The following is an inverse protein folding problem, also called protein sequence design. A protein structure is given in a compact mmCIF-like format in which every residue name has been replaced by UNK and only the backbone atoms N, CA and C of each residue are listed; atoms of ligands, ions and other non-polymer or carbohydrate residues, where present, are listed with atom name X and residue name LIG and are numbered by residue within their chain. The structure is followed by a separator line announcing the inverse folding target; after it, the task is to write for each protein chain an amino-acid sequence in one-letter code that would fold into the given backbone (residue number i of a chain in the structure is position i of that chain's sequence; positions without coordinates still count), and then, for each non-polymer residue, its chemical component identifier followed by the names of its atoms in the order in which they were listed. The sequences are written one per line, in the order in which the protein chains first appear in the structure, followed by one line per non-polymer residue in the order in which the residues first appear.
data_IF_821610352009
#
_entry.id   IF_821610352009
#
_cell.length_a   1.000
_cell.length_b   1.000
_cell.length_c   1.000
_cell.angle_alpha   90.00
_cell.angle_beta   90.00
_cell.angle_gamma   90.00
#
_symmetry.space_group_name_H-M   'P 1'
#
loop_
_entity.id
_entity.type
_entity.pdbx_description
1 polymer ?
#
# COMPACT_ATOMS: atom_id res chain seq x y z
N UNK A 1 10.28 -29.86 -85.09
CA UNK A 1 10.41 -28.57 -84.43
C UNK A 1 10.67 -28.15 -83.15
N UNK A 2 10.20 -28.99 -82.25
CA UNK A 2 10.27 -28.93 -80.82
C UNK A 2 11.74 -29.43 -79.96
N UNK A 3 12.29 -30.02 -80.69
CA UNK A 3 13.44 -30.88 -80.27
C UNK A 3 14.57 -29.79 -80.34
N UNK A 4 15.07 -28.08 -80.48
CA UNK A 4 15.75 -27.16 -80.83
C UNK A 4 15.29 -26.40 -79.90
N UNK A 5 14.36 -26.20 -78.98
CA UNK A 5 14.23 -25.26 -78.08
C UNK A 5 14.80 -25.73 -76.52
N UNK A 6 14.60 -27.33 -76.54
CA UNK A 6 15.01 -27.96 -75.60
C UNK A 6 16.76 -27.66 -75.49
N UNK A 7 17.53 -27.41 -76.57
CA UNK A 7 19.06 -27.67 -76.61
C UNK A 7 19.23 -26.18 -76.37
N UNK A 8 18.79 -25.04 -75.69
CA UNK A 8 18.94 -23.69 -75.45
C UNK A 8 19.02 -23.55 -73.77
N UNK A 9 18.69 -24.53 -73.30
CA UNK A 9 18.28 -24.84 -71.34
C UNK A 9 19.27 -25.42 -70.77
N UNK A 10 20.01 -26.42 -71.46
CA UNK A 10 21.17 -26.77 -71.37
C UNK A 10 22.65 -26.60 -70.98
N UNK A 11 22.42 -25.69 -72.10
CA UNK A 11 24.19 -24.62 -71.46
C UNK A 11 24.25 -23.77 -70.50
N UNK A 12 23.21 -23.71 -69.50
CA UNK A 12 22.98 -22.84 -68.46
C UNK A 12 23.20 -23.64 -67.17
N UNK A 13 24.69 -23.62 -66.79
CA UNK A 13 25.07 -24.18 -65.18
C UNK A 13 24.10 -23.61 -64.39
N UNK A 14 23.81 -22.33 -63.93
CA UNK A 14 23.46 -21.44 -63.20
C UNK A 14 22.01 -21.47 -63.04
N UNK A 15 20.46 -22.10 -64.10
CA UNK A 15 19.27 -21.89 -64.10
C UNK A 15 19.43 -23.05 -63.09
N UNK A 16 19.27 -24.05 -62.40
CA UNK A 16 18.79 -24.86 -61.78
C UNK A 16 19.68 -24.68 -60.27
N UNK A 17 20.38 -23.55 -60.19
CA UNK A 17 20.99 -23.39 -59.10
C UNK A 17 20.10 -22.49 -58.56
N UNK A 18 19.90 -21.01 -59.81
CA UNK A 18 18.67 -20.36 -59.60
C UNK A 18 17.49 -20.85 -59.05
N UNK A 19 16.88 -21.58 -59.86
CA UNK A 19 15.83 -22.61 -59.29
C UNK A 19 15.93 -22.76 -57.73
N UNK A 20 16.95 -23.37 -57.31
CA UNK A 20 17.17 -24.05 -55.93
C UNK A 20 17.09 -22.76 -54.75
N UNK A 21 18.11 -21.57 -54.99
CA UNK A 21 17.79 -20.89 -54.71
C UNK A 21 16.34 -20.14 -54.44
N UNK A 22 15.85 -20.36 -55.23
CA UNK A 22 14.02 -19.35 -55.61
C UNK A 22 13.23 -20.15 -54.67
N UNK A 23 13.94 -21.68 -54.75
CA UNK A 23 12.79 -22.92 -53.98
C UNK A 23 13.24 -22.67 -52.73
N UNK A 24 14.21 -22.67 -52.23
CA UNK A 24 15.01 -22.15 -50.41
C UNK A 24 14.40 -20.74 -50.13
N UNK A 25 14.18 -20.00 -50.53
CA UNK A 25 14.06 -18.42 -50.43
C UNK A 25 12.31 -18.65 -50.27
N UNK A 26 11.99 -19.41 -51.13
CA UNK A 26 10.36 -19.56 -50.93
C UNK A 26 9.97 -20.18 -50.11
N UNK A 27 10.26 -21.57 -49.79
CA UNK A 27 10.22 -22.43 -48.51
C UNK A 27 10.77 -21.80 -46.92
N UNK A 28 11.51 -20.95 -47.41
CA UNK A 28 12.30 -20.18 -46.16
C UNK A 28 11.10 -19.31 -45.62
N UNK A 29 10.36 -18.23 -46.46
CA UNK A 29 9.57 -17.20 -46.87
C UNK A 29 8.43 -17.98 -46.29
N UNK A 30 8.09 -18.94 -46.92
CA UNK A 30 6.57 -19.54 -46.46
C UNK A 30 6.89 -20.48 -44.81
N UNK A 31 7.96 -21.35 -44.49
CA UNK A 31 7.95 -21.24 -42.32
C UNK A 31 8.19 -20.26 -41.81
N UNK A 32 8.83 -18.87 -42.37
CA UNK A 32 8.70 -17.83 -41.27
C UNK A 32 7.07 -17.58 -41.43
N UNK A 33 6.32 -17.40 -42.44
CA UNK A 33 4.97 -16.83 -42.56
C UNK A 33 4.23 -17.64 -41.39
N UNK A 34 4.68 -19.12 -41.62
CA UNK A 34 3.71 -19.66 -40.47
C UNK A 34 4.17 -19.88 -39.15
N UNK A 35 5.06 -19.39 -39.60
CA UNK A 35 5.68 -19.28 -37.91
C UNK A 35 5.67 -17.88 -37.42
N UNK A 36 5.04 -17.42 -38.14
CA UNK A 36 4.94 -15.77 -37.63
C UNK A 36 3.04 -16.04 -37.46
N UNK A 37 2.28 -16.54 -38.25
CA UNK A 37 0.97 -16.81 -37.64
C UNK A 37 0.80 -17.49 -36.24
N UNK A 38 1.62 -18.69 -36.40
CA UNK A 38 1.06 -19.51 -35.00
C UNK A 38 1.69 -18.59 -33.91
N UNK A 39 2.62 -17.81 -33.79
CA UNK A 39 3.24 -17.11 -32.82
C UNK A 39 1.76 -16.06 -32.24
N UNK A 40 1.64 -15.21 -33.66
CA UNK A 40 0.16 -14.09 -33.39
C UNK A 40 -0.68 -14.95 -32.81
N UNK A 41 -1.26 -16.00 -32.99
CA UNK A 41 -2.28 -16.62 -32.56
C UNK A 41 -1.88 -17.46 -31.14
N UNK A 42 -0.52 -17.83 -30.68
CA UNK A 42 -0.69 -17.99 -29.04
C UNK A 42 -0.57 -16.75 -28.41
N UNK A 43 0.11 -15.68 -29.43
CA UNK A 43 0.45 -14.48 -28.39
C UNK A 43 -1.23 -14.00 -27.97
N UNK A 44 -2.00 -14.28 -28.78
CA UNK A 44 -3.19 -13.78 -28.47
C UNK A 44 -4.28 -14.50 -27.81
N UNK A 45 -3.75 -15.91 -27.80
CA UNK A 45 -4.32 -16.75 -26.96
C UNK A 45 -4.18 -16.28 -25.51
N UNK A 46 -3.01 -16.29 -25.24
CA UNK A 46 -1.51 -15.90 -24.31
C UNK A 46 -2.33 -14.00 -23.37
N UNK A 47 -2.70 -13.25 -24.58
CA UNK A 47 -3.57 -12.53 -23.82
C UNK A 47 -4.86 -11.89 -23.34
N UNK A 48 -5.84 -13.39 -24.08
CA UNK A 48 -7.04 -13.81 -23.66
C UNK A 48 -7.33 -13.98 -22.29
N UNK A 49 -6.47 -14.58 -21.73
CA UNK A 49 -6.40 -15.49 -20.40
C UNK A 49 -5.80 -15.09 -19.48
N UNK A 50 -4.50 -14.25 -19.81
CA UNK A 50 -3.81 -13.45 -18.78
C UNK A 50 -4.92 -12.77 -18.05
N UNK A 51 -4.36 -12.58 -16.51
CA UNK A 51 -4.96 -11.70 -15.60
C UNK A 51 -6.25 -11.71 -15.75
N UNK A 52 -7.20 -12.78 -15.63
CA UNK A 52 -8.37 -13.26 -16.14
C UNK A 52 -9.10 -12.29 -16.86
N UNK A 53 -8.20 -12.46 -18.16
CA UNK A 53 -8.92 -11.71 -19.49
C UNK A 53 -9.15 -9.96 -19.23
N UNK A 54 -8.47 -9.32 -18.42
CA UNK A 54 -8.50 -8.15 -18.15
C UNK A 54 -7.29 -6.96 -19.37
N UNK A 55 -6.83 -7.89 -19.72
CA UNK A 55 -5.40 -7.42 -20.42
C UNK A 55 -6.16 -6.95 -22.18
N UNK A 56 -6.91 -5.75 -22.76
CA UNK A 56 -7.42 -5.58 -23.85
C UNK A 56 -6.23 -5.79 -24.74
N UNK A 57 -6.42 -6.40 -25.92
CA UNK A 57 -5.76 -6.50 -26.58
C UNK A 57 -5.32 -5.34 -27.67
N UNK A 58 -6.35 -4.58 -27.88
CA UNK A 58 -5.99 -3.59 -28.63
C UNK A 58 -5.14 -2.21 -27.82
N UNK A 59 -5.34 -2.77 -26.46
CA UNK A 59 -4.51 -1.68 -25.56
C UNK A 59 -3.21 -2.07 -25.22
N UNK A 60 -2.93 -3.33 -25.46
CA UNK A 60 -1.80 -3.70 -24.62
C UNK A 60 -0.82 -4.41 -26.10
N UNK A 61 -1.29 -4.47 -27.24
CA UNK A 61 -0.90 -4.81 -28.28
C UNK A 61 0.50 -3.64 -28.97
N UNK A 62 -0.15 -3.20 -28.62
CA UNK A 62 0.93 -1.68 -28.67
C UNK A 62 2.02 -1.39 -28.17
N UNK A 63 2.39 -2.16 -27.59
CA UNK A 63 3.17 -1.84 -25.75
C UNK A 63 4.10 -3.32 -25.87
N UNK A 64 3.72 -4.32 -26.86
CA UNK A 64 4.30 -5.69 -26.59
C UNK A 64 5.16 -5.57 -28.00
N UNK A 65 5.89 -6.17 -27.90
CA UNK A 65 7.14 -6.80 -29.24
C UNK A 65 6.29 -7.63 -30.21
N UNK A 66 5.96 -7.08 -31.44
CA UNK A 66 5.56 -8.18 -32.19
C UNK A 66 6.02 -8.78 -32.56
N UNK A 67 7.42 -9.13 -33.19
CA UNK A 67 7.82 -10.37 -33.86
C UNK A 67 8.58 -11.14 -32.59
N UNK A 68 8.02 -11.16 -31.24
CA UNK A 68 8.46 -12.21 -30.13
C UNK A 68 7.28 -13.10 -29.81
N UNK A 69 7.84 -14.00 -29.08
CA UNK A 69 6.87 -14.86 -28.21
C UNK A 69 6.59 -14.65 -27.09
N UNK A 70 5.23 -14.41 -26.63
CA UNK A 70 5.03 -14.17 -25.15
C UNK A 70 5.12 -15.55 -23.82
N UNK A 71 5.28 -15.46 -22.67
CA UNK A 71 5.49 -16.52 -21.89
C UNK A 71 4.52 -15.48 -21.16
N UNK A 72 3.50 -16.28 -20.43
CA UNK A 72 2.74 -15.89 -19.04
C UNK A 72 3.43 -16.26 -17.92
N UNK A 73 3.31 -15.99 -16.85
CA UNK A 73 4.08 -16.11 -15.49
C UNK A 73 3.18 -15.99 -14.37
N UNK A 74 3.27 -16.39 -13.69
CA UNK A 74 2.43 -15.59 -12.40
C UNK A 74 1.36 -15.38 -12.67
N UNK A 75 0.72 -16.42 -13.10
CA UNK A 75 -1.27 -15.97 -13.18
C UNK A 75 -1.93 -16.49 -12.92
N UNK A 76 -2.76 -14.95 -11.53
CA UNK A 76 -3.45 -15.72 -10.38
C UNK A 76 -4.38 -14.68 -10.23
N UNK A 77 -5.56 -14.64 -10.62
CA UNK A 77 -6.72 -14.17 -10.44
C UNK A 77 -7.02 -14.23 -9.50
N UNK A 78 -8.16 -13.68 -8.74
CA UNK A 78 -9.33 -14.10 -7.41
C UNK A 78 -9.39 -15.66 -6.98
N UNK A 79 -9.76 -16.00 -8.04
CA UNK A 79 -10.37 -17.71 -7.87
C UNK A 79 -8.59 -18.56 -8.36
N UNK A 80 -7.66 -18.19 -8.49
CA UNK A 80 -6.15 -18.90 -8.36
C UNK A 80 -6.46 -19.53 -6.96
N UNK A 81 -5.17 -20.82 -7.32
CA UNK A 81 -5.02 -21.47 -5.57
C UNK A 81 -4.18 -20.87 -4.74
N UNK A 82 -4.56 -19.89 -4.10
CA UNK A 82 -3.61 -19.07 -2.83
C UNK A 82 -2.60 -19.99 -2.44
N UNK A 83 -1.62 -19.89 -2.40
CA UNK A 83 -0.44 -20.71 -1.55
C UNK A 83 -0.63 -20.07 -0.18
N UNK A 84 0.16 -20.37 0.80
CA UNK A 84 0.15 -19.86 2.33
C UNK A 84 0.69 -18.06 2.51
N UNK A 85 -0.20 -17.22 2.47
CA UNK A 85 0.11 -16.11 1.91
C UNK A 85 -1.05 -14.75 2.21
N UNK A 86 -0.79 -13.73 2.92
CA UNK A 86 -2.19 -12.83 2.23
C UNK A 86 -2.43 -13.04 0.36
N UNK A 87 -3.46 -13.13 0.30
CA UNK A 87 -3.76 -13.40 -0.97
C UNK A 87 -3.66 -12.37 -2.06
N UNK A 88 -2.62 -12.26 -2.80
CA UNK A 88 -2.41 -11.22 -3.72
C UNK A 88 -4.21 -11.48 -4.83
N UNK A 89 -4.53 -10.10 -5.10
CA UNK A 89 -5.89 -10.40 -5.64
C UNK A 89 -6.00 -10.37 -7.28
N UNK A 90 -4.72 -10.17 -8.09
CA UNK A 90 -4.34 -10.16 -9.26
C UNK A 90 -3.08 -10.19 -9.29
N UNK A 91 -2.87 -11.09 -10.09
CA UNK A 91 -0.82 -11.01 -10.94
C UNK A 91 -0.63 -11.47 -11.94
N UNK A 92 -0.02 -11.41 -12.77
CA UNK A 92 0.32 -12.08 -14.03
C UNK A 92 1.56 -11.16 -14.64
N UNK A 93 2.63 -12.09 -15.07
CA UNK A 93 3.63 -11.26 -16.07
C UNK A 93 3.83 -12.00 -17.07
N UNK A 94 3.51 -10.83 -18.39
CA UNK A 94 4.08 -10.99 -19.64
C UNK A 94 5.65 -10.93 -19.60
N UNK A 95 6.32 -12.24 -20.13
CA UNK A 95 7.66 -12.08 -20.65
C UNK A 95 8.14 -12.20 -21.80
N UNK A 96 8.83 -11.63 -22.57
CA UNK A 96 9.42 -12.23 -24.11
C UNK A 96 10.65 -12.50 -23.89
N UNK A 97 11.42 -12.49 -22.67
CA UNK A 97 13.17 -12.97 -22.74
C UNK A 97 13.79 -11.69 -22.35
N UNK A 98 15.25 -11.73 -23.05
CA UNK A 98 16.04 -10.68 -22.56
C UNK A 98 15.86 -9.07 -23.11
N UNK A 99 14.90 -9.30 -23.61
CA UNK A 99 13.85 -7.79 -23.99
C UNK A 99 13.23 -7.44 -23.32
N UNK A 100 12.55 -7.46 -22.71
CA UNK A 100 11.79 -7.02 -21.81
C UNK A 100 10.41 -8.06 -20.95
N UNK A 101 9.79 -7.19 -20.46
CA UNK A 101 8.74 -7.46 -19.57
C UNK A 101 7.10 -6.75 -19.21
N UNK A 102 6.11 -7.34 -18.93
CA UNK A 102 4.68 -6.67 -18.40
C UNK A 102 4.38 -7.16 -17.28
N UNK A 103 4.42 -6.72 -16.18
CA UNK A 103 3.85 -6.98 -15.14
C UNK A 103 2.87 -6.63 -14.87
N UNK A 104 1.59 -7.19 -14.07
CA UNK A 104 0.53 -6.22 -13.60
C UNK A 104 0.44 -6.54 -12.12
N UNK A 105 0.10 -6.60 -11.26
CA UNK A 105 -0.36 -6.88 -10.29
C UNK A 105 -1.43 -6.14 -9.34
N UNK A 106 -2.57 -6.29 -8.83
CA UNK A 106 -3.16 -5.88 -7.51
C UNK A 106 -3.23 -6.91 -6.54
N UNK A 107 -3.06 -5.67 -5.58
CA UNK A 107 -2.36 -6.28 -3.83
C UNK A 107 -3.04 -5.49 -3.02
N UNK A 108 -3.88 -5.80 -1.54
CA UNK A 108 -4.06 -5.44 -1.22
C UNK A 108 -3.26 -4.38 -0.56
N UNK A 109 -3.54 -3.35 -0.61
CA UNK A 109 -3.19 -2.06 0.92
C UNK A 109 -3.25 -2.30 2.35
N UNK A 110 -1.89 -3.40 2.82
CA UNK A 110 -1.84 -3.19 3.97
C UNK A 110 -1.60 -1.81 4.19
N UNK A 111 -2.38 -0.82 5.18
CA UNK A 111 -2.22 0.14 5.74
C UNK A 111 -2.20 -0.63 6.70
N UNK A 112 -0.30 -0.62 6.84
CA UNK A 112 0.21 -1.37 7.76
C UNK A 112 -0.81 -1.69 9.31
N UNK A 113 -0.84 -3.36 9.42
CA UNK A 113 -2.21 -3.42 10.44
C UNK A 113 -1.51 -2.94 11.41
N UNK A 114 -2.03 -2.02 12.41
CA UNK A 114 -1.61 -1.56 13.68
C UNK A 114 -2.11 -2.70 14.40
N UNK A 115 -1.29 -2.83 14.69
CA UNK A 115 -1.17 -4.95 15.09
C UNK A 115 -1.74 -4.91 16.07
N UNK A 116 -2.78 -4.77 16.42
CA UNK A 116 -3.65 -4.41 17.86
C UNK A 116 -4.16 -3.39 17.92
N UNK A 117 -4.60 -3.54 19.03
CA UNK A 117 -5.31 -2.11 19.41
C UNK A 117 -4.69 -1.10 20.77
N UNK A 118 -3.22 -1.74 21.31
CA UNK A 118 -2.75 -1.08 22.21
C UNK A 118 -2.01 0.36 21.76
N UNK A 119 -1.80 1.30 22.00
CA UNK A 119 -0.44 2.44 21.84
C UNK A 119 0.97 1.62 21.15
N UNK A 120 1.18 0.77 21.90
CA UNK A 120 2.91 -0.05 21.61
C UNK A 120 2.67 -1.22 20.52
N UNK A 121 1.50 -1.47 19.91
CA UNK A 121 1.33 -2.20 18.71
C UNK A 121 0.84 -1.06 17.95
N UNK A 122 0.24 -0.11 17.91
CA UNK A 122 0.02 0.78 16.99
C UNK A 122 1.40 1.36 16.33
N UNK A 123 2.40 2.22 17.34
CA UNK A 123 3.66 2.40 17.10
C UNK A 123 4.83 1.85 16.97
N UNK A 124 4.48 0.60 17.13
CA UNK A 124 5.30 -0.66 16.17
C UNK A 124 4.80 -1.09 15.03
N UNK A 125 3.80 -1.03 14.27
CA UNK A 125 3.33 -1.22 13.29
C UNK A 125 3.73 -0.24 12.21
N UNK A 126 3.91 1.13 12.72
CA UNK A 126 4.74 2.11 11.63
C UNK A 126 6.12 2.51 11.88
N UNK A 127 6.78 1.22 12.24
CA UNK A 127 8.16 1.00 11.71
C UNK A 127 8.25 -0.49 11.31
N UNK A 128 7.37 -0.99 11.03
CA UNK A 128 7.24 -1.93 10.18
C UNK A 128 7.24 -1.76 8.58
N UNK A 129 8.58 -2.31 8.21
CA UNK A 129 8.86 -2.13 6.72
C UNK A 129 7.79 -3.33 6.08
N UNK A 130 6.87 -2.44 4.92
CA UNK A 130 6.25 -3.09 3.97
C UNK A 130 7.03 -4.31 3.41
N UNK A 131 7.01 -5.27 3.49
CA UNK A 131 7.65 -6.82 3.14
C UNK A 131 7.82 -5.82 1.29
N UNK A 132 8.92 -6.55 0.61
CA UNK A 132 9.38 -5.83 -0.63
C UNK A 132 8.56 -6.33 -1.75
N UNK A 133 7.72 -7.59 -1.50
CA UNK A 133 6.52 -7.57 -2.88
C UNK A 133 5.16 -6.60 -3.04
N UNK A 134 5.37 -6.07 -1.47
CA UNK A 134 4.40 -4.99 -1.51
C UNK A 134 5.07 -4.10 -1.85
N UNK A 135 5.98 -3.45 -1.93
CA UNK A 135 6.57 -2.12 -2.81
C UNK A 135 7.08 -2.22 -3.87
N UNK A 136 6.76 -2.93 -4.68
CA UNK A 136 6.41 -3.20 -6.32
C UNK A 136 5.90 -1.98 -6.92
N UNK A 137 4.79 -1.38 -6.36
CA UNK A 137 4.11 -0.54 -6.53
C UNK A 137 5.04 0.95 -6.71
N UNK A 138 5.86 1.16 -5.95
CA UNK A 138 6.82 2.11 -5.63
C UNK A 138 7.88 2.53 -7.49
N UNK A 139 7.95 1.59 -7.79
CA UNK A 139 8.94 1.67 -9.09
C UNK A 139 8.05 1.63 -10.93
N UNK A 140 6.80 1.33 -9.85
CA UNK A 140 5.94 0.83 -11.42
C UNK A 140 5.43 1.89 -12.73
N UNK A 141 5.51 1.84 -13.74
CA UNK A 141 5.11 2.46 -14.57
C UNK A 141 3.94 3.21 -14.66
N UNK A 142 2.95 2.75 -13.93
CA UNK A 142 1.50 3.46 -13.16
C UNK A 142 0.80 2.44 -12.39
N UNK A 143 0.53 3.57 -11.67
CA UNK A 143 -0.41 2.82 -10.67
C UNK A 143 -1.80 3.67 -10.12
N UNK A 144 -3.22 3.16 -9.20
CA UNK A 144 -4.07 3.51 -8.73
C UNK A 144 -4.47 2.67 -7.28
N UNK A 145 -4.97 3.92 -6.50
CA UNK A 145 -5.20 3.32 -5.08
C UNK A 145 -6.75 2.91 -5.02
N UNK A 146 -7.37 2.55 -4.96
CA UNK A 146 -8.88 2.08 -4.95
C UNK A 146 -9.55 1.81 -3.86
N UNK A 147 -10.48 2.55 -3.23
CA UNK A 147 -11.26 2.17 -2.07
C UNK A 147 -12.10 1.08 -2.22
N UNK A 148 -12.65 0.06 -1.36
CA UNK A 148 -13.30 -1.24 -1.24
C UNK A 148 -14.33 -1.04 -0.29
N UNK A 149 -15.53 -0.52 0.06
CA UNK A 149 -16.30 0.45 1.12
C UNK A 149 -16.55 -1.19 1.90
N UNK A 150 -16.97 -1.98 1.25
CA UNK A 150 -17.78 -3.27 1.88
C UNK A 150 -16.43 -4.23 1.95
N UNK A 151 -14.87 -4.16 2.08
CA UNK A 151 -14.30 -4.72 1.88
C UNK A 151 -13.87 -5.74 1.21
N UNK A 152 -12.65 -6.59 1.16
CA UNK A 152 -12.40 -7.64 -0.01
C UNK A 152 -12.71 -9.19 0.72
N UNK A 153 -13.10 -10.24 0.31
CA UNK A 153 -13.44 -11.11 1.13
C UNK A 153 -12.23 -12.27 1.24
N UNK A 154 -11.59 -13.00 2.25
CA UNK A 154 -10.93 -13.75 2.69
C UNK A 154 -9.65 -13.24 3.07
N UNK A 155 -9.67 -12.05 4.06
CA UNK A 155 -8.98 -11.76 4.69
C UNK A 155 -9.01 -11.72 6.35
N UNK A 156 -8.61 -11.82 7.31
CA UNK A 156 -8.97 -11.77 8.77
C UNK A 156 -9.32 -10.69 9.29
N UNK A 157 -9.07 -9.14 8.80
CA UNK A 157 -9.20 -8.04 8.88
C UNK A 157 -9.88 -7.70 7.63
N UNK A 158 -10.91 -6.84 7.81
CA UNK A 158 -11.62 -5.87 6.79
C UNK A 158 -10.21 -5.26 5.89
N UNK A 159 -9.93 -5.53 4.36
CA UNK A 159 -9.47 -4.83 3.69
C UNK A 159 -10.26 -4.25 2.83
N UNK A 160 -10.15 -2.41 3.53
CA UNK A 160 -10.93 -1.55 2.57
C UNK A 160 -10.78 -0.24 1.03
N UNK A 161 -9.15 -1.18 0.82
CA UNK A 161 -8.15 -0.46 -0.11
C UNK A 161 -7.29 -1.79 -0.51
N UNK A 162 -7.25 -1.65 -2.11
CA UNK A 162 -6.27 -2.09 -2.83
C UNK A 162 -5.59 -1.06 -3.49
N UNK A 163 -4.46 -1.37 -4.27
CA UNK A 163 -3.70 -0.70 -5.17
C UNK A 163 -3.46 -2.07 -6.75
N UNK A 164 -3.31 -1.10 -7.66
CA UNK A 164 -3.27 -1.64 -9.14
C UNK A 164 -2.10 -1.01 -9.13
N UNK A 165 -0.82 -2.07 -10.05
CA UNK A 165 0.06 -1.22 -10.85
C UNK A 165 0.71 -1.91 -11.66
N UNK A 166 1.20 -1.41 -12.95
CA UNK A 166 1.62 -2.06 -13.60
C UNK A 166 2.83 -1.62 -14.05
N UNK A 167 4.07 -2.32 -14.76
CA UNK A 167 5.56 -2.34 -15.22
C UNK A 167 5.87 -2.45 -16.02
N UNK A 168 6.09 -1.73 -17.14
CA UNK A 168 6.44 -2.07 -18.49
C UNK A 168 8.05 -1.96 -18.31
N UNK A 169 8.83 -3.45 -18.68
CA UNK A 169 10.55 -3.21 -18.77
C UNK A 169 10.88 -3.57 -20.11
N UNK A 170 12.07 -2.22 -20.48
CA UNK A 170 12.53 -2.42 -21.39
C UNK A 170 13.77 -3.28 -21.46
N UNK A 171 14.55 -3.82 -22.61
CA UNK A 171 15.75 -4.97 -21.92
C UNK A 171 17.07 -3.86 -21.24
N UNK A 172 17.26 -3.07 -21.07
CA UNK A 172 18.36 -2.00 -20.63
C UNK A 172 17.73 -1.24 -19.17
N UNK A 173 16.28 -1.75 -19.09
CA UNK A 173 15.69 -1.37 -17.79
C UNK A 173 14.93 0.54 -17.87
N UNK A 174 14.89 0.82 -19.18
CA UNK A 174 14.69 2.38 -19.42
C UNK A 174 13.20 2.00 -19.64
N UNK A 175 12.52 2.88 -19.16
CA UNK A 175 11.22 3.21 -19.12
C UNK A 175 10.15 4.00 -20.84
N UNK A 176 9.85 2.69 -21.55
CA UNK A 176 9.32 3.44 -22.86
C UNK A 176 8.22 4.44 -22.72
N UNK A 177 8.85 5.93 -23.64
CA UNK A 177 8.45 6.99 -23.59
C UNK A 177 6.48 6.48 -23.81
N UNK A 178 5.33 7.33 -23.02
CA UNK A 178 4.31 6.98 -23.43
C UNK A 178 3.49 6.12 -22.78
N UNK A 179 4.33 5.01 -22.00
CA UNK A 179 3.80 3.78 -21.37
C UNK A 179 2.84 3.51 -20.29
N UNK A 180 3.38 4.79 -19.27
CA UNK A 180 1.99 5.24 -18.20
C UNK A 180 0.97 5.43 -18.68
N UNK A 181 0.36 6.35 -20.07
CA UNK A 181 -0.67 6.71 -20.13
C UNK A 181 -1.48 5.48 -20.88
N UNK A 182 -0.48 4.24 -21.48
CA UNK A 182 -1.57 3.53 -22.29
C UNK A 182 -1.58 1.87 -21.30
N UNK A 183 -1.15 2.27 -19.93
CA UNK A 183 -1.07 1.40 -19.10
C UNK A 183 -2.51 1.70 -18.51
N UNK A 184 -2.21 2.79 -18.18
CA UNK A 184 -3.54 3.41 -17.04
C UNK A 184 -5.17 3.02 -17.96
N UNK A 185 -5.38 2.41 -18.90
CA UNK A 185 -6.29 1.76 -19.23
C UNK A 185 -6.60 0.39 -18.87
N UNK A 186 -5.05 -0.05 -18.80
CA UNK A 186 -4.98 -1.34 -18.33
C UNK A 186 -5.17 -1.31 -16.57
N UNK A 187 -4.41 -0.47 -16.16
CA UNK A 187 -4.67 -0.70 -14.67
C UNK A 187 -6.11 0.09 -14.14
N UNK A 188 -7.04 1.06 -14.69
CA UNK A 188 -8.34 1.26 -14.71
C UNK A 188 -8.99 -0.52 -15.10
N UNK A 189 -8.92 -0.84 -16.17
CA UNK A 189 -9.86 -2.31 -16.00
C UNK A 189 -9.14 -3.10 -15.22
N UNK A 190 -8.52 -3.71 -14.77
CA UNK A 190 -8.13 -4.43 -13.65
C UNK A 190 -8.81 -4.13 -12.27
N UNK A 191 -8.25 -2.43 -11.69
CA UNK A 191 -9.37 -2.34 -10.87
C UNK A 191 -10.72 -2.23 -10.78
N UNK A 192 -11.10 -2.43 -12.10
CA UNK A 192 -12.75 -2.87 -12.10
C UNK A 192 -13.07 -3.79 -11.93
N UNK A 193 -12.27 -4.76 -12.48
CA UNK A 193 -12.16 -5.85 -12.33
C UNK A 193 -12.20 -6.21 -11.15
N UNK A 194 -11.14 -6.36 -10.27
CA UNK A 194 -10.68 -6.52 -8.98
C UNK A 194 -12.13 -6.52 -8.26
N UNK A 195 -12.24 -4.91 -8.16
CA UNK A 195 -13.93 -4.92 -7.69
C UNK A 195 -14.67 -5.12 -7.89
N UNK A 196 -15.21 -5.77 -8.93
CA UNK A 196 -16.44 -6.68 -9.01
C UNK A 196 -16.66 -8.01 -8.65
N UNK A 197 -15.10 -8.83 -9.04
CA UNK A 197 -14.82 -9.57 -8.71
C UNK A 197 -14.94 -10.05 -7.22
N UNK A 198 -14.68 -9.17 -6.61
CA UNK A 198 -14.27 -8.88 -5.03
C UNK A 198 -15.95 -8.57 -4.59
N UNK A 199 -16.72 -8.02 -4.98
CA UNK A 199 -18.07 -7.38 -4.60
C UNK A 199 -17.87 -6.68 -3.58
N UNK A 200 -16.69 -5.82 -3.43
CA UNK A 200 -16.56 -4.83 -2.43
C UNK A 200 -17.08 -3.16 -2.81
N UNK A 201 -17.73 -3.27 -3.92
CA UNK A 201 -18.57 -1.54 -3.88
C UNK A 201 -17.43 -0.75 -4.20
N UNK A 202 -18.19 0.21 -4.23
CA UNK A 202 -17.73 1.99 -4.70
C UNK A 202 -17.42 2.72 -5.91
N UNK A 203 -17.11 3.62 -6.29
CA UNK A 203 -17.29 4.39 -7.79
C UNK A 203 -16.46 3.67 -8.66
N UNK A 204 -17.03 3.93 -10.08
CA UNK A 204 -15.91 3.26 -10.68
C UNK A 204 -14.42 3.70 -11.06
N UNK A 205 -13.07 2.88 -10.95
CA UNK A 205 -11.75 3.83 -11.54
C UNK A 205 -12.24 4.13 -12.90
N UNK A 206 -11.75 5.47 -13.32
CA UNK A 206 -12.01 6.39 -14.48
C UNK A 206 -10.17 6.21 -15.02
N UNK A 207 -10.28 6.49 -15.87
CA UNK A 207 -8.57 6.64 -16.42
C UNK A 207 -7.54 7.87 -15.76
N UNK A 208 -8.12 8.92 -15.39
CA UNK A 208 -8.23 10.34 -14.54
C UNK A 208 -7.10 9.96 -13.66
N UNK A 209 -7.66 8.60 -12.53
CA UNK A 209 -7.47 8.59 -11.48
C UNK A 209 -6.34 8.04 -11.40
N UNK A 210 -5.69 7.07 -12.37
CA UNK A 210 -4.37 6.38 -12.73
C UNK A 210 -3.35 7.57 -13.07
N UNK A 211 -2.19 7.07 -12.09
CA UNK A 211 -1.05 8.15 -12.54
C UNK A 211 0.02 7.60 -12.07
N UNK A 212 1.75 7.68 -12.80
CA UNK A 212 2.65 7.24 -12.03
C UNK A 212 3.27 7.52 -11.07
N UNK A 213 3.47 6.59 -10.15
CA UNK A 213 3.76 7.05 -8.91
C UNK A 213 4.57 8.23 -8.61
N UNK A 214 4.38 8.96 -7.32
CA UNK A 214 5.21 9.99 -7.30
C UNK A 214 6.36 9.89 -7.50
N UNK A 215 7.11 10.66 -7.31
CA UNK A 215 8.91 10.93 -7.28
C UNK A 215 9.71 10.02 -5.74
N UNK A 216 9.61 8.47 -6.24
CA UNK A 216 10.51 7.87 -4.87
C UNK A 216 11.15 8.72 -4.20
N UNK A 217 11.08 9.32 -2.97
CA UNK A 217 11.90 9.58 -2.01
C UNK A 217 12.52 8.37 -0.97
N UNK A 218 14.18 8.35 -1.60
CA UNK A 218 14.85 7.20 -1.31
C UNK A 218 14.41 6.98 0.18
N UNK A 219 14.14 5.43 0.69
CA UNK A 219 14.02 5.33 1.87
C UNK A 219 15.01 5.29 2.94
N UNK A 220 15.90 6.03 2.89
CA UNK A 220 16.91 6.71 3.62
C UNK A 220 16.19 7.97 4.03
N UNK A 221 15.64 8.40 5.64
CA UNK A 221 15.83 8.47 6.17
C UNK A 221 14.46 7.95 7.05
N UNK A 222 14.57 7.79 8.09
CA UNK A 222 13.45 8.02 9.04
C UNK A 222 12.44 9.04 8.98
N UNK A 223 11.68 9.40 8.35
CA UNK A 223 11.13 10.73 7.84
C UNK A 223 10.75 11.62 9.40
N UNK A 224 11.79 12.05 10.03
CA UNK A 224 11.58 12.88 11.44
C UNK A 224 10.43 13.80 11.46
N UNK A 225 10.19 13.80 9.73
CA UNK A 225 8.54 14.42 10.02
C UNK A 225 6.86 14.35 11.08
N UNK A 226 6.95 15.10 12.09
CA UNK A 226 6.09 14.86 13.20
C UNK A 226 4.47 14.03 11.87
N UNK A 227 3.92 13.31 12.13
CA UNK A 227 2.65 13.08 12.00
C UNK A 227 1.77 14.12 11.77
N UNK A 228 0.75 14.30 10.41
CA UNK A 228 -0.13 15.71 11.08
C UNK A 228 -0.94 15.63 12.29
N UNK A 229 -1.32 14.40 12.64
CA UNK A 229 -1.97 14.24 14.07
C UNK A 229 -1.19 14.13 15.10
N UNK A 230 -0.17 14.79 15.24
CA UNK A 230 0.65 14.60 16.69
C UNK A 230 1.57 15.72 16.35
N UNK A 231 1.51 16.41 15.21
CA UNK A 231 1.99 18.32 15.25
C UNK A 231 1.47 19.44 16.42
N UNK A 232 0.44 19.33 17.05
CA UNK A 232 0.49 19.43 17.86
C UNK A 232 1.16 19.53 19.12
N UNK A 233 2.01 17.81 19.03
CA UNK A 233 2.37 17.67 20.55
C UNK A 233 3.26 18.30 20.96
N UNK A 234 3.91 19.32 21.45
CA UNK A 234 4.58 20.30 22.03
C UNK A 234 5.42 19.87 23.31
N UNK A 235 6.95 19.50 23.64
CA UNK A 235 7.61 19.15 24.77
C UNK A 235 7.18 20.41 25.90
N UNK A 236 7.07 21.65 25.41
CA UNK A 236 6.51 22.19 26.57
C UNK A 236 5.10 22.05 27.51
N UNK A 237 4.43 21.12 26.96
CA UNK A 237 3.01 21.12 27.52
C UNK A 237 3.55 19.48 28.53
N UNK A 238 4.76 19.22 28.95
CA UNK A 238 4.98 18.44 29.57
C UNK A 238 6.27 18.99 30.61
N UNK A 239 6.75 20.13 30.84
CA UNK A 239 7.96 21.02 31.16
C UNK A 239 9.06 20.14 30.68
N UNK A 240 8.71 19.54 29.21
CA UNK A 240 9.89 18.95 28.48
C UNK A 240 11.03 19.90 28.00
N UNK A 241 12.46 19.56 28.01
CA UNK A 241 13.09 20.35 27.53
C UNK A 241 13.45 19.95 26.00
N UNK A 242 13.49 20.36 25.45
CA UNK A 242 13.77 20.41 23.64
C UNK A 242 15.08 19.28 23.88
N UNK A 243 15.77 18.48 23.65
CA UNK A 243 16.92 17.84 23.60
C UNK A 243 17.77 17.93 22.28
N UNK A 244 18.78 17.36 22.17
CA UNK A 244 18.99 17.33 20.69
C UNK A 244 17.90 16.79 19.80
N UNK A 245 18.68 16.60 18.47
CA UNK A 245 18.21 16.35 17.17
C UNK A 245 16.99 15.66 17.09
N UNK A 246 16.94 14.40 18.03
CA UNK A 246 15.66 13.15 17.83
C UNK A 246 15.26 13.64 19.76
N UNK A 247 16.10 14.32 20.83
CA UNK A 247 14.88 14.06 22.07
C UNK A 247 14.06 15.04 22.03
N UNK A 248 12.78 14.63 22.01
CA UNK A 248 11.61 15.12 21.90
C UNK A 248 10.87 15.57 20.62
N UNK A 249 11.07 14.64 19.66
CA UNK A 249 10.06 15.04 18.56
C UNK A 249 9.22 13.70 19.06
N UNK A 250 8.31 14.47 18.83
CA UNK A 250 6.58 13.41 18.70
C UNK A 250 6.91 12.60 17.80
N UNK A 251 6.94 10.80 18.48
CA UNK A 251 6.45 10.01 17.61
C UNK A 251 5.44 9.96 17.14
N UNK A 252 4.48 9.06 16.24
CA UNK A 252 3.44 8.93 15.63
C UNK A 252 3.06 8.46 14.66
N UNK A 253 1.79 7.49 14.55
CA UNK A 253 1.43 7.06 13.50
C UNK A 253 -0.48 7.87 13.17
N UNK A 254 -0.91 7.96 11.90
CA UNK A 254 -1.96 8.62 11.31
C UNK A 254 -2.66 7.54 10.65
N UNK A 255 -3.46 7.08 10.39
CA UNK A 255 -4.28 6.00 9.32
C UNK A 255 -5.85 6.07 9.83
N UNK A 256 -6.12 5.34 9.03
CA UNK A 256 -7.90 5.69 9.03
C UNK A 256 -8.79 5.23 9.81
N UNK A 257 -8.27 4.01 10.71
CA UNK A 257 -8.80 3.31 12.16
C UNK A 257 -8.34 3.67 13.15
N UNK A 258 -6.99 4.41 13.34
CA UNK A 258 -6.79 5.32 14.45
C UNK A 258 -5.83 6.53 13.87
N UNK A 259 -5.39 6.99 15.04
CA UNK A 259 -4.14 8.12 15.12
C UNK A 259 -3.79 8.13 16.79
N UNK A 260 -2.30 7.48 16.77
CA UNK A 260 -1.57 7.69 18.07
C UNK A 260 -0.35 8.27 17.88
N UNK A 261 -0.25 9.05 19.25
CA UNK A 261 1.13 10.03 18.86
C UNK A 261 2.02 10.01 20.63
N UNK A 262 2.64 9.47 20.37
CA UNK A 262 3.87 9.68 22.10
C UNK A 262 4.96 10.72 21.69
N UNK A 263 5.08 10.93 23.22
CA UNK A 263 6.28 12.19 23.30
C UNK A 263 6.96 11.76 24.37
N UNK A 264 8.04 11.73 24.61
CA UNK A 264 9.02 11.26 25.51
C UNK A 264 9.77 12.30 25.63
N UNK A 265 9.85 12.95 27.18
CA UNK A 265 11.10 14.07 27.29
C UNK A 265 11.47 14.24 28.49
N UNK A 266 12.93 14.36 28.38
CA UNK A 266 13.21 14.79 29.89
C UNK A 266 12.86 16.16 30.34
N UNK A 267 12.75 16.50 31.96
CA UNK A 267 12.00 17.16 32.56
C UNK A 267 13.59 18.21 32.42
N UNK A 268 12.27 19.69 32.12
CA UNK A 268 13.41 20.84 32.47
C UNK A 268 13.53 21.09 34.22
N UNK A 269 12.49 20.83 34.67
CA UNK A 269 12.98 20.99 36.40
C UNK A 269 12.30 19.92 37.02
N UNK A 270 12.91 18.40 37.21
CA UNK A 270 12.69 17.22 37.71
C UNK A 270 11.96 17.71 39.15
N UNK A 271 10.50 17.09 39.68
CA UNK A 271 10.44 17.68 41.05
C UNK A 271 10.97 16.15 42.19
N UNK A 272 11.95 15.56 41.86
CA UNK A 272 12.25 14.46 42.54
C UNK A 272 13.34 13.73 41.63
N UNK A 273 14.20 12.20 41.84
CA UNK A 273 14.88 11.52 41.19
C UNK A 273 14.37 10.85 40.06
N UNK A 274 13.16 10.64 40.42
CA UNK A 274 12.22 9.87 39.32
C UNK A 274 11.74 10.52 38.51
N UNK A 275 11.50 11.71 38.36
CA UNK A 275 11.01 13.01 37.46
C UNK A 275 11.76 13.23 36.44
N UNK A 276 12.85 12.43 36.25
CA UNK A 276 13.77 12.90 35.04
C UNK A 276 12.96 13.31 33.69
N UNK A 277 12.11 12.31 33.28
CA UNK A 277 11.49 12.32 32.29
C UNK A 277 9.52 12.38 32.63
N UNK A 278 8.82 13.09 31.79
CA UNK A 278 7.20 12.96 31.34
C UNK A 278 7.52 12.22 30.12
N UNK A 279 6.54 11.41 29.99
CA UNK A 279 5.74 10.87 29.12
C UNK A 279 4.08 10.80 28.95
N UNK A 280 3.83 11.32 27.33
CA UNK A 280 2.66 11.32 26.71
C UNK A 280 2.28 10.84 25.64
N UNK A 281 1.05 9.39 25.90
CA UNK A 281 0.39 9.16 24.80
C UNK A 281 -0.80 9.14 24.38
N UNK A 282 -1.00 10.00 23.42
CA UNK A 282 -2.62 9.82 22.84
C UNK A 282 -2.93 8.96 21.79
N UNK A 283 -3.71 8.33 21.83
CA UNK A 283 -4.86 7.19 20.63
C UNK A 283 -6.14 8.01 20.31
N UNK A 284 -6.32 7.84 19.27
CA UNK A 284 -8.00 7.78 19.16
C UNK A 284 -8.34 6.51 18.11
N UNK A 285 -9.09 6.13 18.33
CA UNK A 285 -9.52 4.43 17.79
C UNK A 285 -11.25 4.96 17.00
N UNK A 286 -11.16 4.47 15.61
CA UNK A 286 -12.37 4.61 14.72
C UNK A 286 -12.53 3.55 13.96
N UNK A 287 -14.11 3.57 13.53
CA UNK A 287 -14.41 2.29 12.18
C UNK A 287 -13.93 1.52 13.40
N UNK A 288 -13.80 0.10 12.25
CA UNK A 288 -12.64 -1.29 12.61
C UNK A 288 -12.59 -1.38 13.95
N UNK A 289 -11.33 -0.39 14.62
CA UNK A 289 -11.03 -0.63 15.43
C UNK A 289 -11.39 -0.21 16.69
N UNK A 290 -12.88 0.69 16.55
CA UNK A 290 -13.52 1.31 18.11
C UNK A 290 -14.00 -0.30 18.65
N UNK A 291 -14.39 -1.14 18.13
CA UNK A 291 -15.33 -2.32 19.25
C UNK A 291 -14.12 -2.93 19.85
N UNK A 292 -13.01 -3.34 19.20
CA UNK A 292 -11.66 -4.04 19.75
C UNK A 292 -11.41 -3.22 20.84
N UNK A 293 -10.92 -1.73 20.50
CA UNK A 293 -10.43 -1.24 21.87
C UNK A 293 -11.76 -1.39 22.69
N UNK A 294 -13.31 -1.10 22.69
CA UNK A 294 -13.48 -1.22 23.80
C UNK A 294 -13.71 -2.06 24.60
N UNK A 295 -13.64 -3.60 23.71
CA UNK A 295 -13.09 -4.77 24.09
C UNK A 295 -11.55 -4.90 25.36
N UNK A 296 -10.87 -4.62 24.29
CA UNK A 296 -9.28 -4.64 24.98
C UNK A 296 -9.75 -3.80 26.50
N UNK A 297 -9.98 -2.95 26.53
CA UNK A 297 -9.95 -1.62 27.60
C UNK A 297 -10.89 -1.83 28.56
N UNK A 298 -11.96 -2.81 27.88
CA UNK A 298 -13.47 -2.71 28.75
C UNK A 298 -13.00 -2.41 30.79
N UNK A 299 -12.21 -3.23 31.31
CA UNK A 299 -11.92 -3.21 32.52
C UNK A 299 -11.60 -1.76 33.31
N UNK A 300 -10.63 -1.02 31.94
CA UNK A 300 -10.15 0.45 32.21
C UNK A 300 -11.50 1.11 31.88
N UNK A 301 -12.51 1.25 31.33
CA UNK A 301 -13.74 1.77 30.58
C UNK A 301 -14.52 1.60 31.71
N UNK A 302 -14.41 0.34 32.36
CA UNK A 302 -15.53 0.31 33.61
C UNK A 302 -15.19 0.90 35.30
N UNK A 303 -13.66 1.01 35.19
CA UNK A 303 -13.04 1.98 36.14
C UNK A 303 -13.37 3.24 36.15
N UNK A 304 -13.45 4.28 35.20
CA UNK A 304 -13.76 5.71 35.04
C UNK A 304 -14.31 6.12 36.35
N UNK A 305 -13.48 7.24 36.65
CA UNK A 305 -13.78 8.18 37.80
C UNK A 305 -13.73 9.67 37.48
N UNK A 306 -14.69 10.45 37.37
CA UNK A 306 -14.10 11.89 37.32
C UNK A 306 -13.20 12.29 38.15
N UNK A 307 -12.95 11.88 39.28
CA UNK A 307 -11.74 12.10 40.42
C UNK A 307 -11.47 11.03 41.05
N UNK A 308 -10.58 10.24 40.08
CA UNK A 308 -9.64 8.97 41.36
C UNK A 308 -9.01 9.48 42.08
N UNK A 309 -8.61 8.34 42.76
CA UNK A 309 -7.86 8.91 43.82
C UNK A 309 -6.62 8.08 43.39
N UNK A 310 -5.27 8.55 43.40
CA UNK A 310 -4.33 7.62 43.56
C UNK A 310 -3.59 6.96 44.54
N UNK A 311 -3.20 5.60 44.03
CA UNK A 311 -2.86 4.60 44.88
C UNK A 311 -2.03 5.45 45.96
N UNK A 312 -1.15 5.34 47.03
CA UNK A 312 -0.46 5.84 48.20
C UNK A 312 1.05 4.72 47.86
N UNK A 313 2.11 5.46 48.01
CA UNK A 313 3.16 4.76 47.71
C UNK A 313 4.43 4.69 46.12
N UNK A 314 3.22 5.00 45.24
CA UNK A 314 4.00 4.55 44.03
C UNK A 314 4.78 5.60 43.60
N UNK A 315 5.83 4.85 43.22
CA UNK A 315 7.53 6.09 42.72
C UNK A 315 6.58 6.50 41.49
N UNK A 316 6.38 6.35 40.71
CA UNK A 316 5.57 7.01 38.76
C UNK A 316 3.99 6.80 39.47
N UNK A 317 3.48 7.20 38.14
CA UNK A 317 2.07 7.92 38.67
C UNK A 317 1.88 8.48 37.10
N UNK A 318 0.59 7.54 36.89
CA UNK A 318 0.20 7.07 35.03
C UNK A 318 -1.30 7.54 35.46
N UNK A 319 -1.75 8.26 35.03
CA UNK A 319 -3.05 9.06 34.82
C UNK A 319 -3.33 8.83 33.37
N UNK A 320 -4.70 7.87 33.23
CA UNK A 320 -5.49 7.95 32.14
C UNK A 320 -6.70 8.87 31.55
N UNK A 321 -6.80 9.51 30.89
CA UNK A 321 -8.39 10.47 30.61
C UNK A 321 -8.79 9.90 29.19
N UNK A 322 -9.92 9.70 29.37
CA UNK A 322 -10.84 9.51 28.25
C UNK A 322 -12.23 9.94 27.60
N UNK A 323 -12.12 10.15 26.67
CA UNK A 323 -13.55 11.16 25.85
C UNK A 323 -14.09 10.12 24.54
N UNK A 324 -15.58 10.46 24.36
CA UNK A 324 -15.95 9.70 22.95
C UNK A 324 -16.04 11.60 22.14
N UNK A 325 -15.69 11.47 21.16
CA UNK A 325 -15.64 12.89 20.23
C UNK A 325 -16.00 12.23 18.94
N UNK A 326 -16.40 12.86 17.88
CA UNK A 326 -16.39 12.67 16.86
C UNK A 326 -15.54 13.44 15.46
N UNK A 327 -14.51 12.78 15.39
CA UNK A 327 -13.57 13.69 14.98
C UNK A 327 -13.55 13.74 13.09
N UNK A 328 -12.85 13.99 12.39
CA UNK A 328 -13.56 14.01 10.85
C UNK A 328 -14.66 13.58 10.79
N UNK A 329 -15.92 13.63 10.90
CA UNK A 329 -17.07 13.35 10.84
C UNK A 329 -17.57 11.75 11.36
N UNK A 330 -16.49 11.02 12.17
CA UNK A 330 -16.53 9.63 12.16
C UNK A 330 -16.91 9.46 14.26
N UNK A 331 -17.49 8.16 14.61
CA UNK A 331 -17.39 8.40 15.74
C UNK A 331 -16.11 7.66 16.62
N UNK A 332 -15.57 8.51 17.62
CA UNK A 332 -14.25 8.48 18.17
C UNK A 332 -13.84 7.61 19.80
N UNK A 333 -13.21 6.63 19.75
CA UNK A 333 -12.85 7.03 21.32
C UNK A 333 -11.15 7.65 21.44
N UNK A 334 -11.41 8.25 22.23
CA UNK A 334 -10.07 8.94 22.74
C UNK A 334 -9.35 8.40 23.51
N UNK A 335 -8.31 8.08 23.85
CA UNK A 335 -7.33 8.05 25.44
C UNK A 335 -6.52 8.90 25.31
N UNK A 336 -5.67 10.15 26.41
CA UNK A 336 -4.67 10.23 26.53
C UNK A 336 -4.22 9.70 28.09
N UNK A 337 -2.67 9.05 27.96
CA UNK A 337 -2.41 8.91 29.09
C UNK A 337 -1.18 9.67 29.53
N UNK A 338 -0.92 10.08 30.64
CA UNK A 338 0.13 11.26 31.40
C UNK A 338 0.51 10.09 32.58
N UNK A 339 2.10 10.09 32.21
CA UNK A 339 3.05 9.16 33.25
C UNK A 339 4.28 10.21 34.00
N UNK A 340 4.25 10.74 35.27
CA UNK A 340 5.15 11.53 35.65
C UNK A 340 5.36 10.70 36.85
N UNK A 341 6.37 11.63 37.68
CA UNK A 341 6.03 10.86 39.20
C UNK A 341 5.62 11.58 39.78
N UNK A 342 4.65 12.62 40.08
CA UNK A 342 3.86 13.10 40.89
C UNK A 342 2.37 12.98 40.39
N UNK A 343 1.68 12.53 40.75
CA UNK A 343 0.13 12.19 40.77
C UNK A 343 -0.64 14.04 40.26
N UNK A 344 -0.16 14.66 41.47
CA UNK A 344 -0.90 16.25 40.75
C UNK A 344 -0.45 16.77 39.44
N UNK A 345 1.05 16.34 39.52
CA UNK A 345 1.34 16.91 38.13
C UNK A 345 0.74 16.11 37.03
N UNK A 346 -0.05 14.71 36.84
CA UNK A 346 -0.35 13.91 35.75
C UNK A 346 -1.88 14.73 35.65
N UNK A 347 -2.69 14.98 36.84
CA UNK A 347 -3.73 15.56 37.03
C UNK A 347 -4.24 17.13 36.24
N UNK A 348 -3.34 17.65 36.57
CA UNK A 348 -3.24 19.09 36.05
C UNK A 348 -2.83 19.05 34.54
N UNK A 349 -2.72 18.15 34.22
CA UNK A 349 -1.83 18.05 33.05
C UNK A 349 -3.05 17.31 31.98
N UNK A 350 -3.40 15.89 32.25
CA UNK A 350 -4.32 15.53 31.68
C UNK A 350 -5.66 15.85 30.88
N UNK A 351 -6.54 16.53 31.79
CA UNK A 351 -7.29 17.41 30.68
C UNK A 351 -6.90 18.34 29.79
N UNK A 352 -6.14 18.90 30.13
CA UNK A 352 -5.22 20.24 28.63
C UNK A 352 -4.52 19.64 27.88
N UNK A 353 -4.22 18.42 28.10
CA UNK A 353 -3.05 17.63 26.73
C UNK A 353 -4.92 16.63 25.95
N UNK A 354 -5.86 16.49 26.67
CA UNK A 354 -7.02 15.95 26.22
C UNK A 354 -7.29 16.93 25.56
N UNK A 355 -7.60 18.34 25.73
CA UNK A 355 -8.46 19.14 24.71
C UNK A 355 -7.61 19.38 23.71
N UNK A 356 -6.21 19.67 23.94
CA UNK A 356 -5.18 20.23 23.53
C UNK A 356 -4.99 19.23 21.93
N UNK A 357 -5.29 17.86 21.82
CA UNK A 357 -5.25 16.69 21.17
C UNK A 357 -6.70 16.82 20.53
N UNK A 358 -7.45 16.45 21.00
CA UNK A 358 -9.06 17.13 20.77
C UNK A 358 -9.44 17.95 19.59
N UNK A 359 -9.12 19.51 19.96
CA UNK A 359 -9.05 20.31 19.23
C UNK A 359 -8.22 20.81 17.96
N UNK A 360 -6.75 19.89 17.87
CA UNK A 360 -5.89 19.63 16.99
C UNK A 360 -6.29 18.80 15.44
N UNK A 361 -7.32 17.34 16.43
CA UNK A 361 -8.14 16.15 15.58
C UNK A 361 -9.32 16.58 15.05
N UNK A 362 -9.54 18.28 14.77
CA UNK A 362 -10.94 18.40 14.56
C UNK A 362 -11.99 17.70 15.25
N UNK A 363 -12.01 17.50 16.48
CA UNK A 363 -12.96 16.67 16.88
C UNK A 363 -14.16 17.50 17.57
N UNK A 364 -14.80 17.25 17.43
CA UNK A 364 -16.30 17.87 18.32
C UNK A 364 -17.24 16.76 18.80
N UNK A 365 -18.48 17.40 19.67
CA UNK A 365 -19.18 16.99 20.19
C UNK A 365 -18.49 16.09 20.97
N UNK A 366 -17.61 16.84 22.05
CA UNK A 366 -16.32 16.01 23.10
C UNK A 366 -17.17 15.84 24.41
N UNK A 367 -17.51 14.82 24.78
CA UNK A 367 -17.41 14.01 25.95
C UNK A 367 -16.55 13.39 26.97
N UNK A 368 -15.93 14.09 28.12
CA UNK A 368 -14.91 12.95 28.82
C UNK A 368 -15.75 12.33 29.80
N UNK A 369 -15.38 10.89 29.22
CA UNK A 369 -15.88 10.16 29.82
C UNK A 369 -15.47 10.00 31.84
N UNK A 370 -14.45 9.52 31.74
CA UNK A 370 -13.15 9.83 33.41
C UNK A 370 -12.15 9.79 33.01
N UNK A 371 -11.81 9.51 34.07
CA UNK A 371 -10.40 9.02 34.63
C UNK A 371 -10.01 8.10 35.15
N UNK A 372 -8.69 7.09 35.17
CA UNK A 372 -8.11 6.15 35.70
C UNK A 372 -6.28 6.04 36.20
N UNK A 373 -6.05 5.70 37.24
CA UNK A 373 -5.33 5.26 37.36
C UNK A 373 -4.10 4.10 37.16
N UNK A 374 -3.22 4.32 36.94
CA UNK A 374 -2.25 2.94 36.01
C UNK A 374 -1.43 2.71 36.84
#
# INVERSE_FOLDING_TARGET
MVAAAWGRFTGHRWLPKAAVVVLAAALVAGFLLVRSERRDAHNAEVLDTACGGVLPEETVRGLLPGDETWELHGDLDLTGPSGPGPRTLLRCSLDWGASGGLELAAVPVLDVPLSGVRPTDLLSAGAAKEPDWATAYRTATTQVTVGCPAGLPGYPHRVTRFRVHASLDDADGSEVPGAARELGAVVTAAANHVRDRGGCGGPAVEPADVRPPGPVEDPEEESGEVPPSCRWFRPAMLDGRAGGRDDGRPGGVTGDDADVCSLRVPRVKPANRRDHVAQVVSVSWRGPLLPEARTAYGAELAALSRAPEPESGEEAYTLAVWAESSCSGARTLSRVTVGTASSALAADRADRILDAYLASADCRAVKVLGKVWK
#
